data_IF_304464639074
#
_entry.id   IF_304464639074
#
_cell.length_a   1.000
_cell.length_b   1.000
_cell.length_c   1.000
_cell.angle_alpha   90.00
_cell.angle_beta   90.00
_cell.angle_gamma   90.00
#
_symmetry.space_group_name_H-M   'P 1'
#
loop_
_entity.id
_entity.type
_entity.pdbx_description
1 polymer ?
#
# COMPACT_ATOMS: atom_id res chain seq x y z
N UNK A 1 -22.33 -17.77 -0.94
CA UNK A 1 -20.82 -17.91 -1.33
C UNK A 1 -20.10 -16.67 -1.27
N UNK A 2 -18.84 -17.33 -1.05
CA UNK A 2 -17.62 -15.94 -1.08
C UNK A 2 -16.82 -16.52 -1.84
N UNK A 3 -16.48 -15.06 -2.75
CA UNK A 3 -15.12 -15.02 -3.61
C UNK A 3 -14.26 -14.31 -2.61
N UNK A 4 -13.08 -14.79 -3.06
CA UNK A 4 -11.81 -14.02 -2.53
C UNK A 4 -10.92 -13.62 -3.74
N UNK A 5 -10.52 -12.60 -4.27
CA UNK A 5 -9.52 -11.66 -4.64
C UNK A 5 -8.46 -11.27 -4.37
N UNK A 6 -7.14 -12.01 -4.32
CA UNK A 6 -6.02 -11.16 -3.96
C UNK A 6 -5.26 -10.55 -4.71
N UNK A 7 -4.70 -9.33 -4.25
CA UNK A 7 -3.94 -8.48 -5.64
C UNK A 7 -4.87 -7.76 -6.68
N UNK A 8 -6.28 -7.43 -6.05
CA UNK A 8 -7.03 -6.78 -6.63
C UNK A 8 -6.21 -5.37 -6.91
N UNK A 9 -6.74 -4.76 -8.53
CA UNK A 9 -5.47 -3.66 -8.69
C UNK A 9 -6.95 -2.77 -8.67
N UNK A 10 -7.03 -1.36 -9.15
CA UNK A 10 -7.71 -0.17 -9.03
C UNK A 10 -9.00 -0.55 -9.98
N UNK A 11 -8.28 -1.28 -11.16
CA UNK A 11 -9.86 -1.69 -12.46
C UNK A 11 -10.32 -2.73 -11.56
N UNK A 12 -9.87 -3.46 -10.86
CA UNK A 12 -10.65 -4.42 -10.25
C UNK A 12 -11.86 -3.94 -8.97
N UNK A 13 -11.69 -2.92 -8.19
CA UNK A 13 -12.02 -2.45 -6.84
C UNK A 13 -13.25 -1.35 -7.81
N UNK A 14 -12.76 -0.69 -9.04
CA UNK A 14 -13.75 -0.32 -9.94
C UNK A 14 -15.34 -0.91 -9.63
N UNK A 15 -14.78 -2.55 -10.98
CA UNK A 15 -15.70 -2.77 -11.36
C UNK A 15 -16.70 -3.48 -10.10
N UNK A 16 -16.00 -3.96 -8.63
CA UNK A 16 -16.59 -4.46 -7.68
C UNK A 16 -18.11 -3.13 -6.90
N UNK A 17 -17.23 -1.82 -7.09
CA UNK A 17 -17.77 -1.10 -6.80
C UNK A 17 -19.50 -0.82 -7.83
N UNK A 18 -18.89 -1.03 -9.33
CA UNK A 18 -20.10 -1.22 -9.72
C UNK A 18 -21.04 -2.18 -9.64
N UNK A 19 -20.25 -3.37 -9.71
CA UNK A 19 -21.60 -4.23 -8.79
C UNK A 19 -22.32 -4.24 -7.60
N UNK A 20 -21.88 -3.79 -6.72
CA UNK A 20 -22.86 -3.62 -5.79
C UNK A 20 -23.92 -2.31 -5.99
N UNK A 21 -23.50 -1.79 -6.80
CA UNK A 21 -24.58 -0.45 -7.21
C UNK A 21 -25.63 -1.55 -7.51
N UNK A 22 -25.49 -2.22 -8.92
CA UNK A 22 -26.42 -3.15 -9.25
C UNK A 22 -26.75 -4.32 -8.56
N UNK A 23 -26.59 -4.74 -7.20
CA UNK A 23 -26.79 -5.55 -6.55
C UNK A 23 -26.47 -5.18 -4.74
N UNK A 24 -27.50 -4.28 -4.38
CA UNK A 24 -27.28 -3.79 -2.91
C UNK A 24 -26.86 -4.86 -2.03
N UNK A 25 -27.36 -6.04 -2.10
CA UNK A 25 -26.93 -7.07 -1.29
C UNK A 25 -25.76 -7.40 -0.95
N UNK A 26 -24.68 -7.27 -1.77
CA UNK A 26 -23.56 -7.69 -2.13
C UNK A 26 -22.64 -6.96 -0.99
N UNK A 27 -21.68 -7.47 -0.25
CA UNK A 27 -21.20 -7.09 0.42
C UNK A 27 -19.96 -7.14 0.69
N UNK A 28 -19.08 -6.18 0.05
CA UNK A 28 -17.49 -6.22 -0.08
C UNK A 28 -16.61 -5.36 1.25
N UNK A 29 -16.00 -6.74 1.41
CA UNK A 29 -15.11 -6.65 2.29
C UNK A 29 -13.43 -6.30 1.91
N UNK A 30 -13.05 -4.58 1.95
CA UNK A 30 -11.61 -4.95 1.02
C UNK A 30 -10.44 -4.65 2.87
N UNK A 31 -9.56 -5.60 2.83
CA UNK A 31 -8.68 -5.69 3.52
C UNK A 31 -7.42 -5.12 2.59
N UNK A 32 -7.21 -3.45 3.13
CA UNK A 32 -6.06 -2.95 2.82
C UNK A 32 -4.69 -3.43 3.95
N UNK A 33 -4.41 -4.30 3.63
CA UNK A 33 -2.65 -5.11 4.17
C UNK A 33 -2.25 -4.20 2.92
N UNK A 34 -1.45 -2.87 3.58
CA UNK A 34 -0.06 -2.51 3.06
C UNK A 34 1.05 -4.28 2.85
N UNK A 35 1.51 -4.08 1.54
CA UNK A 35 2.42 -5.00 1.17
C UNK A 35 3.78 -4.39 2.19
N UNK A 36 3.91 -5.81 2.20
CA UNK A 36 4.87 -6.42 3.38
C UNK A 36 6.42 -4.83 2.39
N UNK A 37 6.74 -4.85 1.24
CA UNK A 37 7.24 -3.84 0.70
C UNK A 37 6.90 -2.42 1.05
N UNK A 38 5.64 -1.79 1.38
CA UNK A 38 5.20 -0.61 1.56
C UNK A 38 5.44 -0.15 3.00
N UNK A 39 5.69 -1.33 3.97
CA UNK A 39 5.85 -1.09 5.25
C UNK A 39 7.61 -1.16 5.58
N UNK A 40 8.36 -1.82 4.87
CA UNK A 40 9.88 -1.77 4.60
C UNK A 40 10.39 -0.39 4.25
N UNK A 41 9.67 -0.08 2.76
CA UNK A 41 9.80 1.45 2.06
C UNK A 41 9.77 2.71 2.68
N UNK A 42 8.35 2.51 4.10
CA UNK A 42 7.95 3.68 4.70
C UNK A 42 9.54 3.47 5.89
N UNK A 43 9.65 2.00 6.55
CA UNK A 43 10.70 2.17 7.56
C UNK A 43 11.96 2.47 7.43
N UNK A 44 12.31 2.54 5.81
CA UNK A 44 13.91 2.89 5.27
C UNK A 44 13.73 4.33 5.15
N UNK A 45 12.07 4.65 4.50
CA UNK A 45 12.43 6.42 4.79
C UNK A 45 12.56 7.08 5.84
N UNK A 46 11.42 6.36 6.93
CA UNK A 46 11.93 7.16 8.86
C UNK A 46 13.14 7.07 8.96
N UNK A 47 13.76 5.98 8.66
CA UNK A 47 15.42 5.82 9.06
C UNK A 47 16.34 6.96 8.56
N UNK A 48 16.32 7.01 7.00
CA UNK A 48 16.78 8.46 6.63
C UNK A 48 16.85 9.59 7.20
N UNK A 49 15.43 9.68 7.46
CA UNK A 49 15.09 10.97 8.10
C UNK A 49 15.93 11.61 9.32
N UNK A 50 16.67 10.00 9.83
CA UNK A 50 16.85 10.73 11.48
C UNK A 50 18.25 11.19 11.25
N UNK A 51 19.08 12.40 11.57
CA UNK A 51 19.80 13.09 11.49
C UNK A 51 20.96 12.61 11.05
N UNK A 52 20.91 11.34 12.26
CA UNK A 52 22.61 10.42 12.26
C UNK A 52 22.94 10.08 10.91
N UNK A 53 21.93 9.63 10.51
CA UNK A 53 21.72 8.68 8.75
C UNK A 53 22.07 9.96 7.80
N UNK A 54 21.52 10.92 7.85
CA UNK A 54 21.57 12.08 7.28
C UNK A 54 22.65 12.82 7.27
N UNK A 55 23.44 13.38 8.44
CA UNK A 55 24.80 13.32 8.27
C UNK A 55 25.37 12.91 7.32
N UNK A 56 25.33 11.53 7.80
CA UNK A 56 26.29 9.88 7.15
C UNK A 56 26.02 10.46 4.86
N UNK A 57 24.75 10.90 4.70
CA UNK A 57 24.50 10.95 3.44
C UNK A 57 25.19 12.46 3.19
N UNK A 58 25.29 13.47 3.72
CA UNK A 58 26.05 14.77 3.73
C UNK A 58 27.46 14.72 3.55
N UNK A 59 27.88 13.44 4.06
CA UNK A 59 28.99 13.47 4.02
C UNK A 59 29.36 12.72 3.05
N UNK A 60 28.96 11.82 2.38
CA UNK A 60 29.56 11.21 1.43
C UNK A 60 29.04 11.62 0.38
N UNK A 61 28.28 12.50 -0.16
CA UNK A 61 27.75 13.54 -1.19
C UNK A 61 29.53 14.26 -1.82
N UNK A 62 30.15 14.76 -0.84
CA UNK A 62 30.95 15.58 -1.37
C UNK A 62 32.35 14.59 -1.58
N UNK A 63 32.17 12.97 -2.17
CA UNK A 63 33.44 12.24 -2.37
C UNK A 63 33.38 11.25 -3.65
#
# INVERSE_FOLDING_TARGET
MTLIIENADDKILTILNTLKALKPELTIRQDNKKSDFELVSDELMRDLEKPENYAVFERLKDK
#
